data_IF_929716574565
#
_entry.id   IF_929716574565
#
_cell.length_a   1.000
_cell.length_b   1.000
_cell.length_c   1.000
_cell.angle_alpha   90.00
_cell.angle_beta   90.00
_cell.angle_gamma   90.00
#
_symmetry.space_group_name_H-M   'P 1'
#
loop_
_entity.id
_entity.type
_entity.pdbx_description
1 polymer ?
#
# COMPACT_ATOMS: atom_id res chain seq x y z
N UNK A 1 30.19 2.41 14.30
CA UNK A 1 28.71 2.53 14.02
C UNK A 1 27.85 1.48 14.45
N UNK A 2 26.74 1.92 15.34
CA UNK A 2 26.26 0.19 16.19
C UNK A 2 25.54 -0.54 14.95
N UNK A 3 24.90 -1.49 15.14
CA UNK A 3 24.89 -2.48 14.03
C UNK A 3 23.05 -2.17 13.68
N UNK A 4 22.41 -1.41 14.43
CA UNK A 4 21.55 -1.15 13.95
C UNK A 4 21.34 0.31 13.25
N UNK A 5 22.30 0.81 12.98
CA UNK A 5 22.78 1.98 12.60
C UNK A 5 23.19 1.61 10.43
N UNK A 6 24.10 0.47 11.27
CA UNK A 6 24.28 -0.39 9.57
C UNK A 6 23.14 -1.17 9.38
N UNK A 7 22.06 -1.95 9.85
CA UNK A 7 20.98 -2.30 9.09
C UNK A 7 20.07 -1.44 8.54
N UNK A 8 20.10 -0.10 9.25
CA UNK A 8 19.29 1.17 8.64
C UNK A 8 19.87 1.72 7.64
N UNK A 9 20.89 1.79 7.50
CA UNK A 9 22.10 2.13 6.51
C UNK A 9 22.20 0.94 5.12
N UNK A 10 22.14 0.01 5.36
CA UNK A 10 21.66 -0.98 4.67
C UNK A 10 21.12 -0.63 3.62
N UNK A 11 19.63 -0.93 4.76
CA UNK A 11 18.18 -1.30 4.06
C UNK A 11 17.74 0.15 3.14
N UNK A 12 18.21 1.62 4.14
CA UNK A 12 17.65 2.79 2.99
C UNK A 12 18.57 3.09 2.07
N UNK A 13 19.87 2.58 2.18
CA UNK A 13 20.64 3.34 0.27
C UNK A 13 21.37 2.10 -0.10
N UNK A 14 22.06 0.78 0.63
CA UNK A 14 22.90 0.23 -0.12
C UNK A 14 21.55 -0.99 -0.65
N UNK A 15 21.15 -1.14 0.00
CA UNK A 15 19.62 -2.22 -1.15
C UNK A 15 19.24 -1.96 -2.34
N UNK A 16 18.65 -0.15 -2.25
CA UNK A 16 17.43 0.21 -3.03
C UNK A 16 19.05 0.79 -4.22
N UNK A 17 20.12 0.81 -3.77
CA UNK A 17 21.34 0.97 -4.81
C UNK A 17 21.33 0.32 -5.58
N UNK A 18 21.67 -1.56 -4.89
CA UNK A 18 22.24 -2.46 -5.23
C UNK A 18 20.74 -3.18 -6.25
N UNK A 19 19.30 -2.85 -5.82
CA UNK A 19 18.11 -3.24 -6.55
C UNK A 19 18.02 -2.47 -8.02
N UNK A 20 18.33 -1.52 -7.85
CA UNK A 20 18.44 -0.41 -9.46
C UNK A 20 19.75 -0.89 -10.23
N UNK A 21 21.30 -1.38 -9.79
CA UNK A 21 21.98 -1.54 -10.20
C UNK A 21 21.56 -3.14 -11.42
N UNK A 22 21.08 -3.87 -10.17
CA UNK A 22 20.56 -5.32 -10.44
C UNK A 22 19.94 -5.19 -11.77
N UNK A 23 18.91 -4.63 -11.44
CA UNK A 23 17.52 -4.05 -12.76
C UNK A 23 17.90 -3.96 -14.15
N UNK A 24 19.23 -2.97 -13.97
CA UNK A 24 19.66 -2.20 -15.08
C UNK A 24 21.00 -3.50 -15.25
N UNK A 25 21.38 -4.38 -14.67
CA UNK A 25 21.82 -5.16 -15.58
C UNK A 25 21.34 -6.44 -15.89
N UNK A 26 19.48 -6.40 -15.79
CA UNK A 26 18.70 -7.66 -16.14
C UNK A 26 18.22 -7.25 -17.39
N UNK A 27 18.59 -5.53 -18.00
CA UNK A 27 18.19 -4.82 -19.24
C UNK A 27 18.74 -5.59 -20.68
N UNK A 28 18.00 -6.25 -21.66
CA UNK A 28 18.43 -6.91 -22.96
C UNK A 28 19.46 -5.89 -23.31
N UNK A 29 20.89 -6.07 -23.95
CA UNK A 29 21.31 -5.20 -24.94
C UNK A 29 21.04 -4.99 -26.52
N UNK A 30 20.74 -4.34 -27.26
CA UNK A 30 21.66 -3.45 -26.98
C UNK A 30 20.92 -1.80 -26.57
N UNK A 31 20.89 -1.06 -25.05
CA UNK A 31 20.77 -0.04 -24.91
C UNK A 31 21.61 0.98 -25.06
N UNK A 32 21.57 2.37 -25.83
CA UNK A 32 22.43 2.94 -26.23
C UNK A 32 22.89 3.74 -25.51
N UNK A 33 23.02 3.97 -23.93
CA UNK A 33 23.18 4.52 -22.73
C UNK A 33 22.73 4.25 -21.55
N UNK A 34 23.36 3.44 -20.88
CA UNK A 34 23.07 2.66 -19.41
C UNK A 34 23.73 3.51 -18.72
N UNK A 35 22.67 3.81 -17.38
CA UNK A 35 22.66 4.73 -16.83
C UNK A 35 20.75 4.98 -15.59
N UNK A 36 21.58 4.75 -14.07
CA UNK A 36 20.46 5.60 -13.36
C UNK A 36 18.91 6.21 -13.55
N UNK A 37 18.79 7.11 -14.50
CA UNK A 37 17.89 7.74 -14.84
C UNK A 37 17.64 7.43 -15.81
N UNK A 38 18.00 6.34 -16.80
CA UNK A 38 17.24 5.69 -17.71
C UNK A 38 16.70 4.34 -17.02
N UNK A 39 16.97 3.60 -16.19
CA UNK A 39 16.79 2.76 -15.25
C UNK A 39 15.49 3.25 -14.91
N UNK A 40 15.17 4.09 -13.81
CA UNK A 40 14.66 4.84 -13.50
C UNK A 40 13.40 5.45 -14.23
N UNK A 41 13.66 5.38 -15.38
CA UNK A 41 12.56 5.78 -16.48
C UNK A 41 11.77 4.60 -17.23
N UNK A 42 12.61 3.56 -17.28
CA UNK A 42 12.07 2.50 -17.55
C UNK A 42 11.16 1.53 -16.62
N UNK A 43 11.86 1.43 -15.46
CA UNK A 43 10.91 1.17 -13.97
C UNK A 43 9.28 2.14 -13.86
N UNK A 44 9.63 3.22 -14.11
CA UNK A 44 8.46 4.08 -14.15
C UNK A 44 7.33 3.77 -15.28
N UNK A 45 8.09 3.92 -16.29
CA UNK A 45 7.41 3.40 -17.49
C UNK A 45 7.34 1.84 -16.85
N UNK A 46 6.57 0.50 -17.95
CA UNK A 46 6.61 -0.64 -17.09
C UNK A 46 5.76 -0.96 -15.88
N UNK A 47 5.84 0.09 -15.01
CA UNK A 47 4.86 0.31 -13.53
C UNK A 47 5.07 -0.16 -12.42
N UNK A 48 6.69 -0.27 -12.42
CA UNK A 48 7.39 -1.20 -10.96
C UNK A 48 6.95 -0.82 -10.06
N UNK A 49 6.42 1.03 -9.89
CA UNK A 49 6.29 1.22 -8.36
C UNK A 49 4.57 0.88 -8.16
N UNK A 50 3.95 0.88 -9.31
CA UNK A 50 2.49 -0.13 -9.06
C UNK A 50 2.58 -1.09 -8.45
N UNK A 51 3.21 -1.85 -9.08
CA UNK A 51 3.46 -3.36 -8.67
C UNK A 51 3.88 -3.40 -6.98
N UNK A 52 5.27 -2.57 -6.68
CA UNK A 52 5.82 -2.39 -5.37
C UNK A 52 4.46 -2.25 -4.37
N UNK A 53 3.73 -1.01 -4.84
CA UNK A 53 2.61 -0.44 -4.19
C UNK A 53 1.27 -2.16 -3.77
N UNK A 54 1.21 -2.88 -4.78
CA UNK A 54 0.57 -4.14 -5.24
C UNK A 54 1.35 -4.97 -4.13
N UNK A 55 2.70 -5.34 -3.61
CA UNK A 55 3.44 -6.03 -3.06
C UNK A 55 3.23 -5.48 -1.79
N UNK A 56 2.87 -4.23 -1.01
CA UNK A 56 2.48 -3.81 -0.50
C UNK A 56 1.27 -4.03 0.24
N UNK A 57 0.36 -3.70 -0.45
CA UNK A 57 -0.84 -4.55 0.06
C UNK A 57 -0.92 -5.86 0.33
N UNK A 58 -0.37 -6.78 -0.45
CA UNK A 58 -0.20 -7.85 0.33
C UNK A 58 0.18 -8.44 1.71
N UNK A 59 1.55 -7.17 1.81
CA UNK A 59 2.41 -7.46 3.19
C UNK A 59 0.75 -6.60 4.32
N UNK A 60 0.29 -5.79 4.01
CA UNK A 60 -0.59 -5.08 4.80
C UNK A 60 -1.73 -6.14 5.36
N UNK A 61 -2.55 -6.52 4.05
CA UNK A 61 -3.27 -8.10 4.12
C UNK A 61 -2.91 -8.77 4.92
N UNK A 62 -1.55 -9.26 4.95
CA UNK A 62 -0.91 -10.48 5.83
C UNK A 62 -0.81 -9.63 7.27
N UNK A 63 -0.69 -8.36 7.40
CA UNK A 63 -0.47 -7.52 8.72
C UNK A 63 -2.16 -7.67 9.45
N UNK A 64 -2.66 -7.29 8.45
CA UNK A 64 -4.16 -7.32 9.40
C UNK A 64 -4.80 -8.74 9.80
N UNK A 65 -4.40 -9.48 8.93
CA UNK A 65 -4.93 -11.36 9.22
C UNK A 65 -3.92 -11.36 10.59
N UNK A 66 -3.06 -10.64 10.62
CA UNK A 66 -1.83 -11.20 12.05
C UNK A 66 -2.66 -10.33 12.96
N UNK A 67 -3.06 -9.19 13.32
CA UNK A 67 -3.89 -8.40 14.02
C UNK A 67 -4.81 -9.02 14.44
N UNK A 68 -5.70 -9.12 13.68
CA UNK A 68 -7.08 -9.95 13.70
C UNK A 68 -7.06 -11.07 14.37
N UNK A 69 -6.13 -12.10 14.34
CA UNK A 69 -5.98 -13.24 15.18
C UNK A 69 -5.20 -13.22 16.51
N UNK A 70 -4.39 -12.33 16.28
CA UNK A 70 -3.36 -12.11 17.76
C UNK A 70 -4.74 -11.16 18.54
N UNK A 71 -5.45 -10.32 18.09
CA UNK A 71 -6.03 -9.53 19.13
C UNK A 71 -7.72 -10.02 18.45
N UNK A 72 -8.72 -10.98 19.28
CA UNK A 72 -9.89 -11.45 18.35
C UNK A 72 -11.20 -10.77 19.36
N UNK A 73 -10.48 -9.72 20.35
CA UNK A 73 -11.62 -9.23 21.10
C UNK A 73 -11.41 -7.36 20.69
N UNK A 74 -10.13 -7.09 19.75
CA UNK A 74 -10.53 -5.66 19.56
C UNK A 74 -11.34 -4.75 18.49
N UNK A 75 -11.97 -4.09 18.94
CA UNK A 75 -13.51 -3.86 18.45
C UNK A 75 -12.76 -2.69 17.28
N UNK A 76 -12.87 -3.14 15.63
CA UNK A 76 -13.05 -2.02 15.00
C UNK A 76 -13.74 -0.90 14.45
N UNK A 77 -13.55 0.23 14.87
CA UNK A 77 -14.39 1.65 14.41
C UNK A 77 -14.64 1.57 13.66
N UNK A 78 -16.25 1.50 13.15
CA UNK A 78 -16.45 1.76 11.30
C UNK A 78 -17.61 2.56 11.88
N UNK A 79 -17.70 3.91 11.18
CA UNK A 79 -18.87 5.02 11.16
C UNK A 79 -19.03 5.14 12.87
N UNK A 80 -17.93 5.31 13.69
CA UNK A 80 -17.95 5.87 15.06
C UNK A 80 -19.14 4.09 16.07
N UNK A 81 -19.08 2.97 15.17
CA UNK A 81 -19.83 2.23 15.97
C UNK A 81 -18.64 0.92 16.51
N UNK A 82 -19.02 -0.12 16.96
CA UNK A 82 -18.49 -1.64 16.82
C UNK A 82 -19.18 -2.56 16.69
N UNK A 83 -19.26 -3.59 15.91
CA UNK A 83 -19.76 -4.42 15.60
C UNK A 83 -19.35 -5.93 16.97
N UNK A 84 -20.18 -6.83 17.55
CA UNK A 84 -19.67 -7.72 18.12
C UNK A 84 -19.98 -9.21 17.44
N UNK A 85 -19.92 -10.39 18.23
CA UNK A 85 -20.21 -11.48 17.34
C UNK A 85 -19.41 -11.76 15.64
N UNK A 86 -20.23 -12.71 14.60
CA UNK A 86 -20.16 -12.77 13.76
C UNK A 86 -19.82 -11.54 12.84
N UNK A 87 -20.78 -10.35 13.15
CA UNK A 87 -21.20 -9.35 12.50
C UNK A 87 -19.16 -8.28 12.35
N UNK A 88 -19.03 -8.51 14.50
CA UNK A 88 -17.15 -8.27 14.16
C UNK A 88 -16.24 -8.33 13.40
N UNK A 89 -16.33 -10.00 13.17
CA UNK A 89 -15.22 -10.79 12.56
C UNK A 89 -15.35 -10.40 10.64
N UNK A 90 -16.75 -10.39 10.45
CA UNK A 90 -17.08 -9.90 9.13
C UNK A 90 -16.38 -8.82 8.69
N UNK A 91 -16.56 -7.76 9.12
CA UNK A 91 -16.11 -6.04 9.22
C UNK A 91 -14.45 -6.16 9.25
N UNK A 92 -14.11 -7.45 10.39
CA UNK A 92 -12.73 -7.04 10.17
C UNK A 92 -12.06 -7.54 9.01
N UNK A 93 -12.45 -8.58 8.12
CA UNK A 93 -12.44 -9.22 7.38
C UNK A 93 -12.14 -8.41 6.20
N UNK A 94 -12.87 -7.41 6.11
CA UNK A 94 -13.06 -6.45 5.11
C UNK A 94 -11.89 -5.79 4.76
N UNK A 95 -10.89 -5.56 5.79
CA UNK A 95 -9.90 -4.76 5.19
C UNK A 95 -8.50 -5.84 4.46
N UNK A 96 -8.33 -7.16 5.14
CA UNK A 96 -7.53 -7.88 4.58
C UNK A 96 -7.89 -8.61 2.77
N UNK A 97 -9.06 -8.93 2.78
CA UNK A 97 -9.68 -9.05 1.59
C UNK A 97 -9.77 -8.01 0.47
N UNK A 98 -9.70 -6.80 0.91
CA UNK A 98 -9.36 -5.62 -0.08
C UNK A 98 -8.19 -5.77 -0.45
N UNK A 99 -7.10 -5.74 0.44
CA UNK A 99 -5.65 -5.34 0.20
C UNK A 99 -5.39 -6.33 -0.36
N UNK A 100 -5.79 -7.68 -0.50
CA UNK A 100 -5.70 -8.60 -1.42
C UNK A 100 -5.81 -8.52 -2.81
N UNK A 101 -6.85 -7.85 -3.32
CA UNK A 101 -7.70 -7.85 -4.45
C UNK A 101 -6.94 -6.57 -4.79
N UNK A 102 -6.78 -5.66 -4.16
CA UNK A 102 -5.97 -4.55 -4.49
C UNK A 102 -4.90 -4.82 -4.88
N UNK A 103 -3.56 -5.93 -3.56
CA UNK A 103 -2.76 -6.55 -4.31
C UNK A 103 -2.39 -7.11 -5.36
N UNK A 104 -3.33 -7.68 -5.95
CA UNK A 104 -3.35 -8.76 -6.65
C UNK A 104 -3.79 -7.85 -8.29
N UNK A 105 -4.96 -6.51 -8.21
CA UNK A 105 -5.20 -5.82 -9.40
C UNK A 105 -3.82 -4.94 -9.63
N UNK A 106 -3.11 -4.81 -9.02
CA UNK A 106 -1.87 -3.65 -8.58
C UNK A 106 -0.83 -4.62 -9.24
N UNK A 107 -0.13 -5.56 -9.10
CA UNK A 107 0.32 -6.52 -9.44
C UNK A 107 0.49 -7.12 -11.21
N UNK A 108 -0.47 -6.81 -11.26
CA UNK A 108 -1.31 -7.28 -12.13
C UNK A 108 -1.44 -5.95 -13.51
N UNK A 109 -0.94 -4.47 -12.46
CA UNK A 109 -1.23 -3.31 -13.35
C UNK A 109 -2.92 -3.19 -13.85
N UNK A 110 -3.98 -3.92 -13.20
CA UNK A 110 -5.09 -4.27 -13.78
C UNK A 110 -6.07 -3.23 -13.79
N UNK A 111 -6.83 -2.24 -14.80
CA UNK A 111 -7.76 -1.51 -14.58
C UNK A 111 -9.12 -1.51 -13.15
N UNK A 112 -9.26 -3.17 -13.09
CA UNK A 112 -10.22 -3.77 -11.84
C UNK A 112 -9.38 -3.43 -10.57
N UNK A 113 -8.24 -3.85 -10.17
CA UNK A 113 -7.60 -3.53 -9.35
C UNK A 113 -7.52 -2.00 -8.92
N UNK A 114 -7.59 -1.17 -9.42
CA UNK A 114 -7.80 0.58 -9.74
C UNK A 114 -9.29 0.45 -8.94
N UNK A 115 -9.78 0.27 -9.45
CA UNK A 115 -11.94 0.86 -9.17
C UNK A 115 -11.92 -0.12 -7.75
N UNK A 116 -11.40 -1.54 -7.26
CA UNK A 116 -11.60 -1.66 -5.63
C UNK A 116 -10.09 -1.12 -5.12
N UNK A 117 -9.23 -0.34 -5.54
CA UNK A 117 -8.51 0.27 -4.62
C UNK A 117 -9.00 1.40 -3.88
N UNK A 118 -9.78 2.62 -5.44
CA UNK A 118 -11.12 3.32 -5.19
C UNK A 118 -12.36 3.37 -4.40
N UNK A 119 -12.62 2.33 -4.72
CA UNK A 119 -13.89 1.77 -3.75
C UNK A 119 -13.38 1.91 -2.19
N UNK A 120 -12.32 1.22 -1.35
CA UNK A 120 -11.87 0.48 -0.78
C UNK A 120 -11.10 2.23 -0.02
N UNK A 121 -10.58 2.92 -0.52
CA UNK A 121 -9.83 4.28 -0.49
C UNK A 121 -11.10 5.06 -0.16
N UNK A 122 -12.44 5.36 -0.96
CA UNK A 122 -13.56 6.30 -0.63
C UNK A 122 -14.30 5.67 0.85
N UNK A 123 -14.30 4.21 0.90
CA UNK A 123 -14.48 3.93 2.46
C UNK A 123 -13.41 4.24 3.54
N UNK A 124 -12.46 4.17 3.64
CA UNK A 124 -11.51 4.61 3.77
C UNK A 124 -11.22 6.11 4.47
N UNK A 125 -11.59 7.22 3.75
CA UNK A 125 -11.94 8.56 3.70
C UNK A 125 -12.99 8.45 4.42
N UNK A 126 -14.21 8.00 4.58
CA UNK A 126 -15.73 8.38 4.95
C UNK A 126 -15.19 7.47 6.09
N UNK A 127 -14.80 6.55 6.44
CA UNK A 127 -14.80 5.53 7.90
C UNK A 127 -13.98 6.47 8.40
N UNK A 128 -12.72 6.61 8.55
CA UNK A 128 -11.74 8.03 8.87
C UNK A 128 -12.02 9.18 9.45
N UNK A 129 -13.06 10.00 8.06
CA UNK A 129 -13.63 11.02 8.96
C UNK A 129 -14.72 11.37 9.76
N UNK A 130 -15.53 10.20 9.69
CA UNK A 130 -16.87 9.97 10.55
C UNK A 130 -16.04 9.78 11.58
N UNK A 131 -15.25 8.58 12.00
CA UNK A 131 -14.48 8.28 13.52
C UNK A 131 -13.76 9.34 13.56
N UNK A 132 -12.99 10.51 13.18
CA UNK A 132 -12.48 11.64 13.49
C UNK A 132 -13.48 12.50 14.28
N UNK A 133 -14.91 12.78 13.65
CA UNK A 133 -15.62 13.76 14.38
C UNK A 133 -15.98 13.05 15.35
N UNK A 134 -16.85 11.83 15.76
CA UNK A 134 -17.71 11.10 16.92
C UNK A 134 -16.80 10.81 17.84
N UNK A 135 -15.37 10.21 17.58
CA UNK A 135 -14.91 9.59 18.75
C UNK A 135 -14.27 10.68 19.32
N UNK A 136 -14.00 10.35 20.71
CA UNK A 136 -13.15 11.45 21.70
C UNK A 136 -11.49 11.30 20.77
N UNK A 137 -10.94 12.27 21.27
CA UNK A 137 -9.27 12.49 21.30
C UNK A 137 -8.78 11.09 22.14
N UNK A 138 -7.49 11.19 21.69
CA UNK A 138 -6.67 11.58 20.30
C UNK A 138 -6.59 10.60 19.46
N UNK A 139 -6.65 11.67 17.81
CA UNK A 139 -6.84 11.38 16.35
C UNK A 139 -5.61 11.01 15.54
N UNK A 140 -4.60 11.01 16.47
CA UNK A 140 -2.87 11.47 15.52
C UNK A 140 -2.86 9.99 15.02
N UNK A 141 -2.84 9.31 14.86
CA UNK A 141 -3.44 7.64 14.02
C UNK A 141 -4.34 7.89 12.66
N UNK A 142 -5.25 8.53 13.35
CA UNK A 142 -6.48 8.72 12.11
C UNK A 142 -6.55 9.90 10.88
N UNK A 143 -5.70 10.87 12.09
CA UNK A 143 -5.04 12.37 10.73
C UNK A 143 -4.04 11.89 10.16
N UNK A 144 -2.94 10.73 10.34
CA UNK A 144 -1.55 10.45 9.53
C UNK A 144 -2.18 9.57 8.60
N UNK A 145 -3.29 8.56 9.11
CA UNK A 145 -3.93 7.27 7.77
C UNK A 145 -4.62 8.47 6.92
N UNK A 146 -5.67 9.40 6.90
CA UNK A 146 -6.35 9.89 6.44
C UNK A 146 -5.06 11.04 5.53
N UNK A 147 -3.98 11.38 5.50
CA UNK A 147 -2.94 12.27 5.02
C UNK A 147 -2.09 11.19 4.01
N UNK A 148 -1.39 10.23 4.50
CA UNK A 148 -0.96 8.97 3.85
C UNK A 148 -1.90 8.45 2.62
N UNK A 149 -3.46 8.56 2.77
CA UNK A 149 -4.12 7.57 2.57
C UNK A 149 -4.80 8.72 0.90
N UNK A 150 -4.54 10.46 1.15
CA UNK A 150 -4.99 11.22 0.38
C UNK A 150 -3.51 11.55 -0.79
N UNK A 151 -2.36 11.62 -0.22
CA UNK A 151 -1.34 11.26 -1.01
C UNK A 151 -0.97 9.86 -2.07
N UNK A 152 -1.26 8.59 -1.30
CA UNK A 152 -1.39 7.47 -1.73
C UNK A 152 -2.11 7.66 -2.95
N UNK A 153 -3.48 8.09 -2.54
CA UNK A 153 -4.92 8.36 -3.50
C UNK A 153 -4.18 9.22 -4.70
N UNK A 154 -3.72 10.27 -4.60
CA UNK A 154 -3.49 10.98 -5.31
C UNK A 154 -2.07 10.27 -6.50
N UNK A 155 -1.29 10.11 -6.14
CA UNK A 155 -0.43 9.23 -6.68
C UNK A 155 -0.51 8.40 -7.60
N UNK A 156 -1.77 7.06 -7.24
CA UNK A 156 -2.36 6.63 -7.66
C UNK A 156 -3.38 6.71 -8.88
N UNK A 157 -3.98 7.87 -8.71
CA UNK A 157 -4.74 8.74 -9.54
C UNK A 157 -3.79 9.54 -10.73
N UNK A 158 -2.74 9.86 -10.65
CA UNK A 158 -1.71 10.58 -11.59
C UNK A 158 -1.42 8.81 -12.51
N UNK A 159 -0.92 8.07 -12.11
CA UNK A 159 -0.58 7.00 -12.47
C UNK A 159 -1.65 6.19 -12.96
N UNK A 160 -3.05 6.64 -12.88
CA UNK A 160 -4.00 5.65 -13.80
C UNK A 160 -4.28 5.53 -15.18
N UNK A 161 -3.56 5.92 -15.98
CA UNK A 161 -3.29 5.52 -17.30
C UNK A 161 -2.16 4.38 -17.22
N UNK A 162 -1.70 4.22 -16.24
CA UNK A 162 -0.56 2.82 -16.83
C UNK A 162 -1.64 1.53 -16.48
N UNK A 163 -2.57 1.07 -16.10
CA UNK A 163 -3.47 0.59 -15.25
C UNK A 163 -4.29 0.01 -17.02
N UNK A 164 -3.88 -0.90 -17.27
CA UNK A 164 -3.95 -1.84 -18.77
C UNK A 164 -5.53 -1.79 -18.57
N UNK A 165 -6.63 -1.75 -19.56
CA UNK A 165 -8.33 -2.27 -19.93
C UNK A 165 -8.44 -3.68 -19.00
#
# INVERSE_FOLDING_TARGET
MGVRAAILFFLLLVLPWWSLQSYDAYLPAPYPKPGLLHTLRIAYERGHDLRYIGAHFFLTAFMDVYIIVANPEYGLKVFGTTFGGLWGVLWKLQSPVFHLLIGIGFLGVKRWGLLVYLLYAVFGFVNATVNLVVLPPPHNIRIVFLGLLAVFTAYILWRRKRFAP
#
